data_IF_769132211929
#
_entry.id   IF_769132211929
#
_cell.length_a   1.000
_cell.length_b   1.000
_cell.length_c   1.000
_cell.angle_alpha   90.00
_cell.angle_beta   90.00
_cell.angle_gamma   90.00
#
_symmetry.space_group_name_H-M   'P 1'
#
loop_
_entity.id
_entity.type
_entity.pdbx_description
1 polymer ?
#
# COMPACT_ATOMS: atom_id res chain seq x y z
N UNK A 1 42.49 23.26 -48.36
CA UNK A 1 41.74 24.03 -47.77
C UNK A 1 40.66 25.03 -48.22
N UNK A 2 39.67 24.44 -47.06
CA UNK A 2 38.13 25.71 -46.92
C UNK A 2 37.49 25.07 -45.70
N UNK A 3 37.68 25.91 -45.09
CA UNK A 3 37.15 25.61 -43.68
C UNK A 3 35.41 25.35 -43.41
N UNK A 4 35.19 24.76 -42.99
CA UNK A 4 33.90 24.23 -42.14
C UNK A 4 33.70 25.84 -41.04
N UNK A 5 33.11 26.79 -40.62
CA UNK A 5 32.54 27.64 -40.05
C UNK A 5 31.68 27.10 -39.23
N UNK A 6 31.87 26.93 -37.88
CA UNK A 6 30.68 26.74 -37.23
C UNK A 6 30.04 27.83 -36.30
N UNK A 7 28.85 27.50 -37.15
CA UNK A 7 27.75 28.43 -36.09
C UNK A 7 27.55 27.94 -34.96
N UNK A 8 27.88 28.45 -33.77
CA UNK A 8 27.10 28.45 -32.25
C UNK A 8 25.64 29.04 -32.03
N UNK A 9 24.83 27.77 -31.96
CA UNK A 9 23.49 28.00 -31.75
C UNK A 9 22.93 28.35 -30.14
N UNK A 10 23.57 29.10 -29.60
CA UNK A 10 22.86 29.55 -28.53
C UNK A 10 21.60 28.59 -27.81
N UNK A 11 21.18 27.97 -27.07
CA UNK A 11 20.35 27.32 -26.77
C UNK A 11 19.81 28.16 -25.56
N UNK A 12 18.95 29.25 -25.50
CA UNK A 12 18.15 30.20 -24.69
C UNK A 12 17.76 29.09 -23.75
N UNK A 13 18.49 28.62 -22.44
CA UNK A 13 18.01 28.13 -21.34
C UNK A 13 16.22 28.77 -20.72
N UNK A 14 15.50 27.95 -21.34
CA UNK A 14 14.29 28.07 -20.69
C UNK A 14 14.61 27.54 -19.34
N UNK A 15 14.50 28.34 -18.62
CA UNK A 15 14.22 28.56 -17.09
C UNK A 15 12.88 27.79 -16.65
N UNK A 16 12.94 26.43 -16.85
CA UNK A 16 11.75 25.83 -16.77
C UNK A 16 10.91 26.33 -15.51
N UNK A 17 10.00 27.20 -15.82
CA UNK A 17 8.81 27.27 -14.33
C UNK A 17 8.57 25.54 -13.63
N UNK A 18 9.00 25.73 -12.58
CA UNK A 18 8.70 24.47 -11.95
C UNK A 18 7.07 24.38 -11.94
N UNK A 19 6.69 23.34 -12.63
CA UNK A 19 5.35 22.96 -12.56
C UNK A 19 5.00 22.55 -11.52
N UNK A 20 4.64 23.13 -10.45
CA UNK A 20 4.08 23.00 -8.90
C UNK A 20 3.30 21.74 -9.01
N UNK A 21 3.97 20.52 -8.44
CA UNK A 21 3.22 18.97 -8.73
C UNK A 21 2.12 19.42 -8.04
N UNK A 22 1.11 18.55 -8.40
CA UNK A 22 -0.23 18.67 -7.95
C UNK A 22 -0.43 18.35 -7.01
N UNK A 23 0.62 16.97 -6.41
CA UNK A 23 0.56 15.85 -5.43
C UNK A 23 0.66 16.11 -4.30
N UNK A 24 1.01 17.30 -3.77
CA UNK A 24 0.94 17.73 -2.45
C UNK A 24 1.96 18.24 -2.37
N UNK A 25 3.25 18.17 -2.68
CA UNK A 25 4.87 18.26 -2.83
C UNK A 25 4.79 17.05 -1.59
N UNK A 26 5.39 15.90 -1.56
CA UNK A 26 5.45 14.68 -0.53
C UNK A 26 6.89 15.01 -0.17
N UNK A 27 7.10 14.14 0.60
CA UNK A 27 8.80 14.30 0.84
C UNK A 27 9.02 12.73 -0.28
N UNK A 28 10.06 13.21 -0.85
CA UNK A 28 10.09 11.25 -1.85
C UNK A 28 11.79 11.14 -1.21
N UNK A 29 11.87 10.05 -0.95
CA UNK A 29 12.80 9.04 -0.71
C UNK A 29 13.28 7.98 -1.17
N UNK A 30 14.09 7.34 -0.65
CA UNK A 30 14.36 6.18 -1.04
C UNK A 30 15.04 4.87 -0.17
N UNK A 31 15.10 3.77 -0.07
CA UNK A 31 15.69 2.78 0.63
C UNK A 31 16.36 1.39 0.10
N UNK A 32 17.69 0.82 0.50
CA UNK A 32 18.00 -0.07 -0.09
C UNK A 32 17.28 -1.23 0.73
N UNK A 33 16.50 -2.58 0.29
CA UNK A 33 16.56 -3.44 0.54
C UNK A 33 17.59 -4.79 1.04
N UNK A 34 17.28 -5.79 1.74
CA UNK A 34 17.97 -6.36 1.87
C UNK A 34 18.55 -7.66 0.41
N UNK A 35 18.25 -7.10 -0.50
CA UNK A 35 19.08 -7.51 -1.96
C UNK A 35 19.15 -6.59 -2.65
N UNK A 36 19.44 -5.48 -2.41
CA UNK A 36 20.03 -4.33 -2.98
C UNK A 36 18.92 -3.19 -3.31
N UNK A 37 18.17 -4.14 -3.71
CA UNK A 37 17.18 -3.22 -4.48
C UNK A 37 16.71 -1.64 -4.19
N UNK A 38 16.53 -0.69 -5.01
CA UNK A 38 15.86 0.34 -4.10
C UNK A 38 14.60 0.84 -4.07
N UNK A 39 14.26 0.58 -2.99
CA UNK A 39 12.66 0.68 -2.48
C UNK A 39 12.00 2.30 -2.89
N UNK A 40 11.40 3.05 -3.32
CA UNK A 40 10.44 4.56 -3.40
C UNK A 40 9.57 4.33 -2.48
N UNK A 41 9.82 5.51 -1.47
CA UNK A 41 9.10 6.30 -1.11
C UNK A 41 8.72 7.26 -0.49
N UNK A 42 7.35 7.92 0.16
CA UNK A 42 6.36 8.98 -0.41
C UNK A 42 6.63 9.27 1.17
N UNK A 43 6.07 10.63 1.67
CA UNK A 43 5.81 11.36 2.81
C UNK A 43 5.02 12.62 2.61
N UNK A 44 3.49 12.35 3.54
CA UNK A 44 3.27 13.96 3.60
C UNK A 44 2.88 14.11 4.99
N UNK A 45 3.23 14.72 5.41
CA UNK A 45 3.91 15.20 6.59
C UNK A 45 2.64 16.63 7.36
N UNK A 46 2.22 16.26 8.48
CA UNK A 46 1.42 17.19 9.55
C UNK A 46 2.96 18.00 10.15
N UNK A 47 2.07 19.42 10.67
CA UNK A 47 2.76 19.63 11.93
C UNK A 47 2.23 19.39 13.19
N UNK A 48 2.87 18.36 13.88
CA UNK A 48 2.32 17.86 15.08
C UNK A 48 1.29 17.01 15.47
N UNK A 49 1.39 15.92 14.55
CA UNK A 49 1.01 14.84 14.16
C UNK A 49 0.47 13.68 15.33
N UNK A 50 -0.77 14.11 14.94
CA UNK A 50 -1.64 12.38 16.26
C UNK A 50 -1.23 10.94 16.20
N UNK A 51 -0.28 10.37 14.97
CA UNK A 51 -0.66 9.43 14.54
C UNK A 51 0.00 9.59 12.83
N UNK A 52 0.31 8.67 12.63
CA UNK A 52 1.02 7.79 11.31
C UNK A 52 0.58 6.58 10.68
N UNK A 53 0.18 6.88 9.87
CA UNK A 53 -0.29 6.22 8.66
C UNK A 53 1.06 5.80 7.57
N UNK A 54 0.69 3.90 7.55
CA UNK A 54 1.89 3.95 6.66
C UNK A 54 0.86 2.99 5.61
N UNK A 55 1.02 3.44 4.69
CA UNK A 55 0.19 2.76 3.57
C UNK A 55 1.24 2.06 2.63
N UNK A 56 0.41 0.66 2.15
CA UNK A 56 0.77 -0.22 1.37
C UNK A 56 0.36 -1.00 -0.03
N UNK A 57 0.29 -0.37 -0.93
CA UNK A 57 -0.24 -0.84 -1.90
C UNK A 57 -1.19 -2.45 -2.34
N UNK A 58 -1.94 -1.87 -3.64
CA UNK A 58 -2.10 -3.02 -4.41
C UNK A 58 -1.75 -3.83 -5.37
N UNK A 59 -1.69 -5.23 -5.73
CA UNK A 59 -0.99 -5.56 -6.96
C UNK A 59 -0.69 -4.58 -8.30
N UNK A 60 0.19 -4.51 -9.03
CA UNK A 60 0.52 -4.21 -10.06
C UNK A 60 -0.28 -2.17 -10.10
N UNK A 61 0.06 -1.74 -9.07
CA UNK A 61 0.19 -0.54 -8.57
C UNK A 61 1.10 0.28 -7.79
N UNK A 62 0.05 1.26 -7.38
CA UNK A 62 1.37 2.13 -6.41
C UNK A 62 0.72 2.68 -5.40
N UNK A 63 1.51 3.88 -4.49
CA UNK A 63 0.56 4.48 -3.31
C UNK A 63 0.54 5.94 -3.94
N UNK A 64 0.60 6.03 -4.51
CA UNK A 64 0.41 7.89 -5.25
C UNK A 64 -0.97 7.52 -6.02
N UNK A 65 -1.04 6.70 -7.06
CA UNK A 65 -2.17 5.79 -7.71
C UNK A 65 -3.42 5.31 -6.72
N UNK A 66 -3.24 5.01 -5.74
CA UNK A 66 -4.53 4.39 -5.10
C UNK A 66 -4.68 5.61 -3.70
N UNK A 67 -3.97 6.57 -3.20
CA UNK A 67 -4.51 7.16 -2.65
C UNK A 67 -4.70 8.83 -2.53
N UNK A 68 -4.29 8.99 -3.92
CA UNK A 68 -4.08 10.81 -4.40
C UNK A 68 -5.45 10.50 -5.18
N UNK A 69 -5.77 11.32 -5.52
CA UNK A 69 -6.84 11.77 -6.62
C UNK A 69 -6.38 11.95 -8.21
N UNK A 70 -6.97 11.29 -9.16
CA UNK A 70 -6.51 11.65 -10.68
C UNK A 70 -7.12 12.48 -11.21
N UNK A 71 -6.19 13.32 -12.31
CA UNK A 71 -6.47 14.45 -12.98
C UNK A 71 -7.12 13.68 -14.30
N UNK A 72 -7.99 13.27 -14.38
CA UNK A 72 -8.97 12.83 -15.26
C UNK A 72 -10.50 13.36 -15.24
N UNK A 73 -11.27 13.46 -15.98
CA UNK A 73 -12.71 13.63 -16.05
C UNK A 73 -13.45 12.47 -16.22
N UNK A 74 -14.14 12.21 -15.33
CA UNK A 74 -14.94 10.91 -15.18
C UNK A 74 -16.36 11.33 -16.26
N UNK A 75 -16.63 10.80 -17.18
CA UNK A 75 -17.66 11.39 -18.42
C UNK A 75 -18.55 10.73 -17.77
N UNK A 76 -18.75 9.48 -17.12
CA UNK A 76 -20.12 8.27 -17.15
C UNK A 76 -19.33 7.33 -16.30
N UNK A 77 -20.07 6.60 -15.72
CA UNK A 77 -19.78 5.21 -15.36
C UNK A 77 -18.59 3.90 -16.58
N UNK A 78 -18.54 4.58 -17.54
CA UNK A 78 -18.06 3.65 -18.84
C UNK A 78 -16.64 4.61 -18.88
N UNK A 79 -16.65 5.33 -18.49
CA UNK A 79 -15.24 6.36 -19.21
C UNK A 79 -14.90 7.48 -18.51
N UNK A 80 -13.56 7.26 -18.38
CA UNK A 80 -12.93 8.39 -18.00
C UNK A 80 -11.57 9.02 -19.44
N UNK A 81 -11.33 10.26 -18.98
CA UNK A 81 -10.75 10.74 -20.00
C UNK A 81 -9.36 11.17 -19.28
N UNK A 82 -8.40 11.34 -19.67
CA UNK A 82 -7.19 11.83 -19.13
C UNK A 82 -7.29 13.18 -19.55
N UNK A 83 -7.11 14.41 -18.12
CA UNK A 83 -6.95 15.79 -18.37
C UNK A 83 -5.44 16.28 -18.46
N UNK A 84 -4.43 15.53 -17.63
CA UNK A 84 -3.29 15.97 -17.29
C UNK A 84 -2.09 14.44 -16.97
N UNK A 85 -1.93 14.30 -18.08
CA UNK A 85 -0.58 12.80 -17.39
C UNK A 85 0.66 13.33 -16.89
N UNK A 86 1.07 14.41 -17.14
CA UNK A 86 2.40 14.86 -16.13
C UNK A 86 2.05 15.31 -14.84
N UNK A 87 0.80 16.04 -14.58
CA UNK A 87 0.48 15.85 -13.15
C UNK A 87 -0.86 15.11 -13.11
N UNK A 88 -0.76 14.02 -13.01
CA UNK A 88 -1.29 12.88 -13.09
C UNK A 88 -2.29 12.55 -11.04
N UNK A 89 -1.21 13.09 -10.94
CA UNK A 89 -2.06 12.71 -8.87
C UNK A 89 -2.01 14.21 -8.38
N UNK A 90 -2.86 14.39 -7.92
CA UNK A 90 -3.82 15.41 -7.58
C UNK A 90 -3.79 14.82 -5.80
N UNK A 91 -3.52 15.71 -4.71
CA UNK A 91 -3.82 15.79 -3.26
C UNK A 91 -4.22 16.51 -2.89
N UNK A 92 -5.13 17.51 -3.80
CA UNK A 92 -6.32 18.31 -3.00
C UNK A 92 -7.66 16.92 -3.07
N UNK A 93 -8.30 16.84 -2.20
CA UNK A 93 -9.27 16.22 -2.09
C UNK A 93 -8.87 14.59 -2.07
N UNK A 94 -7.95 14.34 -1.43
CA UNK A 94 -6.99 12.93 -1.67
C UNK A 94 -7.72 12.43 -0.03
N UNK A 95 -7.52 10.84 -0.30
CA UNK A 95 -7.68 10.89 1.09
C UNK A 95 -6.37 10.74 2.10
N UNK A 96 -5.10 11.15 1.18
CA UNK A 96 -4.11 11.16 1.73
C UNK A 96 -4.26 12.77 2.44
N UNK A 97 -5.13 14.16 1.86
CA UNK A 97 -4.97 15.33 2.15
C UNK A 97 -6.24 15.22 3.37
N UNK A 98 -6.79 14.17 3.13
CA UNK A 98 -7.90 14.00 4.35
C UNK A 98 -7.47 13.58 6.06
N UNK A 99 -6.81 12.55 5.74
CA UNK A 99 -5.61 11.86 6.99
C UNK A 99 -5.18 13.24 7.26
N UNK A 100 -3.98 14.25 6.38
CA UNK A 100 -3.52 15.31 7.30
C UNK A 100 -4.68 16.11 7.59
N UNK A 101 -5.47 16.30 6.81
CA UNK A 101 -6.58 17.75 7.99
C UNK A 101 -7.47 17.05 9.48
N UNK A 102 -6.91 15.70 9.42
CA UNK A 102 -7.12 15.00 10.55
C UNK A 102 -6.68 14.66 11.26
N UNK A 103 -4.67 15.49 11.61
CA UNK A 103 -4.34 15.47 12.11
C UNK A 103 -2.81 14.16 12.14
N UNK A 104 -3.22 13.07 10.75
CA UNK A 104 -2.28 11.97 10.74
C UNK A 104 -0.77 12.57 9.62
N UNK A 105 -0.11 11.97 9.87
CA UNK A 105 1.04 12.22 8.98
C UNK A 105 1.05 10.94 8.17
N UNK A 106 0.87 10.82 7.03
CA UNK A 106 1.03 9.96 6.09
C UNK A 106 1.98 9.44 4.89
N UNK A 107 2.56 7.98 4.85
CA UNK A 107 3.94 7.49 4.70
C UNK A 107 2.92 6.32 3.70
N UNK A 108 4.11 6.29 2.93
CA UNK A 108 3.69 5.12 1.75
C UNK A 108 4.89 4.20 1.29
N UNK A 109 4.76 3.36 0.43
CA UNK A 109 5.94 2.95 0.13
C UNK A 109 5.47 1.96 -1.63
N UNK A 110 6.11 2.14 -2.88
CA UNK A 110 6.11 1.37 -4.01
C UNK A 110 6.72 0.10 -3.58
N UNK A 111 6.28 -0.63 -3.79
CA UNK A 111 6.46 -2.38 -3.16
C UNK A 111 7.48 -2.83 -4.47
N UNK A 112 8.36 -3.30 -4.33
CA UNK A 112 9.19 -4.15 -4.96
C UNK A 112 8.76 -4.08 -6.53
N UNK A 113 9.43 -4.05 -7.50
CA UNK A 113 9.05 -4.59 -9.13
C UNK A 113 7.43 -3.33 -9.32
N UNK A 114 7.05 -2.68 -8.57
CA UNK A 114 5.85 -1.57 -8.55
C UNK A 114 6.53 0.17 -8.76
N UNK A 115 5.37 0.55 -8.92
CA UNK A 115 5.66 2.08 -9.32
C UNK A 115 6.79 2.17 -10.01
N UNK A 116 7.62 3.31 -8.92
CA UNK A 116 9.12 3.37 -9.02
C UNK A 116 10.11 2.79 -8.43
N UNK A 117 9.66 1.63 -7.87
CA UNK A 117 10.95 1.11 -7.26
C UNK A 117 11.72 -0.28 -7.65
N UNK A 118 13.17 -0.33 -8.01
CA UNK A 118 13.67 -1.38 -8.66
C UNK A 118 12.41 -2.67 -8.59
N UNK A 119 13.02 -3.79 -8.95
CA UNK A 119 12.75 -4.95 -9.32
C UNK A 119 13.70 -6.21 -9.37
N UNK A 120 12.78 -7.22 -8.82
CA UNK A 120 13.93 -8.39 -8.58
C UNK A 120 14.36 -9.06 -9.83
N UNK A 121 15.68 -8.99 -10.67
CA UNK A 121 16.29 -9.40 -11.78
C UNK A 121 15.70 -7.63 -12.83
N UNK A 122 15.57 -6.65 -12.25
CA UNK A 122 15.09 -5.83 -12.96
C UNK A 122 13.70 -6.39 -13.47
N UNK A 123 12.61 -7.04 -13.16
CA UNK A 123 11.43 -7.92 -13.73
C UNK A 123 10.59 -6.62 -13.06
N UNK A 124 9.30 -6.04 -14.02
CA UNK A 124 8.27 -5.18 -13.38
C UNK A 124 7.37 -6.97 -12.96
N UNK A 125 6.60 -6.32 -11.85
CA UNK A 125 5.20 -7.31 -11.66
C UNK A 125 5.92 -8.83 -11.06
N UNK A 126 7.07 -8.35 -10.20
CA UNK A 126 7.91 -9.99 -10.00
C UNK A 126 8.53 -9.76 -8.84
N UNK A 127 8.51 -10.81 -8.11
CA UNK A 127 8.79 -11.08 -6.71
C UNK A 127 9.58 -12.48 -6.76
N UNK A 128 10.74 -12.25 -5.42
CA UNK A 128 11.26 -14.03 -5.93
C UNK A 128 10.44 -14.56 -4.59
N UNK A 129 9.80 -13.97 -3.21
CA UNK A 129 9.33 -14.53 -2.27
C UNK A 129 8.32 -13.50 -2.12
N UNK A 130 6.83 -14.12 -1.41
CA UNK A 130 5.86 -12.65 -1.40
C UNK A 130 6.48 -12.20 0.25
N UNK A 131 6.73 -13.03 1.08
CA UNK A 131 7.71 -12.44 2.28
C UNK A 131 8.44 -11.59 2.19
N UNK A 132 9.62 -11.36 0.83
CA UNK A 132 9.90 -10.37 0.72
C UNK A 132 9.47 -8.86 0.45
N UNK A 133 8.76 -8.65 0.17
CA UNK A 133 7.90 -7.32 0.00
C UNK A 133 7.36 -7.11 1.06
N UNK A 134 6.72 -8.40 2.08
CA UNK A 134 6.62 -8.05 3.91
C UNK A 134 7.55 -7.54 4.70
N UNK A 135 9.37 -8.18 4.32
CA UNK A 135 9.71 -7.61 5.30
C UNK A 135 10.45 -6.05 4.26
N UNK A 136 10.84 -5.67 3.26
CA UNK A 136 10.79 -4.19 2.84
C UNK A 136 9.42 -3.70 3.35
N UNK A 137 8.21 -3.96 3.41
CA UNK A 137 7.59 -2.83 4.40
C UNK A 137 7.94 -2.68 5.99
N UNK A 138 8.33 -3.79 6.72
CA UNK A 138 8.76 -3.86 7.98
C UNK A 138 10.02 -3.13 8.17
N UNK A 139 11.19 -2.93 7.42
CA UNK A 139 11.83 -2.30 6.98
C UNK A 139 11.78 -0.94 7.06
N UNK A 140 10.64 -0.52 5.69
CA UNK A 140 10.15 1.18 5.74
C UNK A 140 9.45 1.40 7.50
N UNK A 141 8.83 0.65 8.08
CA UNK A 141 8.16 1.31 9.13
C UNK A 141 9.45 1.37 10.57
N UNK A 142 10.24 0.06 10.34
CA UNK A 142 11.30 0.88 11.56
C UNK A 142 12.20 1.92 11.05
N UNK A 143 12.62 2.58 9.75
CA UNK A 143 13.30 3.36 9.07
C UNK A 143 12.32 4.75 9.80
N UNK A 144 10.65 4.85 9.38
CA UNK A 144 9.73 5.51 9.81
C UNK A 144 10.14 6.15 11.64
N UNK A 145 10.29 4.75 12.08
CA UNK A 145 10.05 4.85 14.12
C UNK A 145 11.83 5.52 14.28
N UNK A 146 12.78 5.00 13.46
CA UNK A 146 14.05 5.67 13.94
C UNK A 146 13.80 6.95 13.66
N UNK A 147 13.55 7.86 12.76
CA UNK A 147 13.21 8.51 11.71
C UNK A 147 12.85 9.99 13.13
N UNK A 148 11.61 9.02 13.84
CA UNK A 148 10.42 10.06 14.36
C UNK A 148 11.35 10.28 15.89
N UNK A 149 12.03 8.66 16.46
CA UNK A 149 12.50 9.09 17.94
C UNK A 149 13.68 9.73 17.57
N UNK A 150 14.81 10.30 16.77
CA UNK A 150 15.94 11.05 16.47
C UNK A 150 15.31 12.74 16.18
N UNK A 151 13.94 12.65 15.33
CA UNK A 151 13.75 14.14 15.47
C UNK A 151 13.12 14.16 17.20
N UNK A 152 12.09 13.44 17.94
CA UNK A 152 11.81 13.73 19.25
C UNK A 152 12.71 13.93 20.04
N UNK A 153 14.12 13.37 19.76
CA UNK A 153 15.47 13.55 20.86
C UNK A 153 16.18 14.92 20.72
N UNK A 154 16.31 15.78 19.27
CA UNK A 154 16.35 16.78 18.40
C UNK A 154 15.67 17.84 19.57
N UNK A 155 14.51 17.38 19.97
CA UNK A 155 13.60 18.36 20.44
C UNK A 155 13.13 18.68 22.00
N UNK A 156 13.66 17.26 22.53
CA UNK A 156 13.83 16.95 23.51
C UNK A 156 15.17 17.12 24.78
N UNK A 157 16.18 17.23 23.85
CA UNK A 157 17.58 16.88 24.55
C UNK A 157 17.76 15.73 25.31
N UNK A 158 17.01 14.61 25.75
CA UNK A 158 17.10 13.32 25.91
C UNK A 158 18.19 12.09 25.46
N UNK A 159 18.53 11.38 26.01
CA UNK A 159 19.42 10.09 26.04
C UNK A 159 18.70 9.17 24.84
N UNK A 160 19.65 8.59 24.17
CA UNK A 160 18.62 7.66 22.98
C UNK A 160 18.83 6.49 23.95
N UNK A 161 19.33 6.19 24.87
CA UNK A 161 18.66 4.61 25.52
C UNK A 161 16.94 4.92 26.21
N UNK A 162 16.62 5.92 27.01
CA UNK A 162 15.91 6.55 27.38
C UNK A 162 14.60 6.39 26.81
N UNK A 163 14.64 6.91 25.37
CA UNK A 163 13.27 7.23 24.33
C UNK A 163 12.90 5.73 23.39
N UNK A 164 13.99 5.17 23.12
CA UNK A 164 13.89 3.55 22.60
C UNK A 164 12.68 2.84 23.75
N UNK A 165 13.16 3.04 25.07
CA UNK A 165 12.25 2.44 26.30
C UNK A 165 11.07 2.40 26.18
N UNK A 166 10.64 3.87 26.43
CA UNK A 166 9.82 4.87 26.85
C UNK A 166 8.85 5.02 25.36
N UNK A 167 8.31 3.83 24.65
CA UNK A 167 7.29 4.01 24.13
C UNK A 167 6.00 4.78 23.90
N UNK A 168 6.29 5.42 25.20
CA UNK A 168 4.80 6.83 25.15
C UNK A 168 5.28 7.80 25.10
N UNK A 169 6.46 8.37 24.07
CA UNK A 169 6.66 9.23 23.42
C UNK A 169 6.58 9.17 22.49
N UNK A 170 6.29 8.03 21.42
CA UNK A 170 6.64 7.33 19.94
C UNK A 170 4.94 7.75 19.43
N UNK A 171 5.07 8.57 18.73
CA UNK A 171 3.46 8.02 17.36
C UNK A 171 2.39 7.21 17.45
N UNK A 172 1.59 6.50 17.57
CA UNK A 172 1.12 5.53 17.27
C UNK A 172 1.29 5.28 15.61
N UNK A 173 1.16 4.13 15.32
CA UNK A 173 1.11 3.94 13.72
C UNK A 173 0.30 3.15 13.59
N UNK A 174 -0.48 3.31 12.19
CA UNK A 174 -1.69 2.58 12.12
C UNK A 174 -1.04 2.42 10.08
N UNK A 175 -1.02 1.06 10.10
CA UNK A 175 -0.94 0.31 9.09
C UNK A 175 -1.80 0.19 8.09
N UNK A 176 -1.88 0.37 6.68
CA UNK A 176 -2.82 0.25 5.69
C UNK A 176 -2.43 0.18 4.64
N UNK A 177 -3.68 -0.91 3.92
CA UNK A 177 -3.11 -2.09 2.47
C UNK A 177 -4.22 -2.68 2.09
N UNK A 178 -4.41 -1.98 0.41
CA UNK A 178 -4.86 -2.54 -0.36
C UNK A 178 -5.17 -3.50 -0.98
N UNK A 179 -6.06 -4.64 -1.26
CA UNK A 179 -5.75 -5.53 -1.75
C UNK A 179 -4.68 -6.52 -1.59
N UNK A 180 -3.26 -7.25 -2.65
CA UNK A 180 -2.44 -7.05 -2.07
C UNK A 180 -1.48 -6.85 -0.69
N UNK A 181 -1.45 -5.28 -0.81
CA UNK A 181 -1.41 -4.88 0.44
C UNK A 181 -2.36 -5.05 1.63
N UNK A 182 -3.39 -5.27 1.64
CA UNK A 182 -3.81 -5.83 3.16
C UNK A 182 -3.65 -7.04 3.01
N UNK A 183 -3.05 -7.73 2.16
CA UNK A 183 -2.14 -9.14 3.16
C UNK A 183 -1.21 -8.33 3.70
N UNK A 184 -0.32 -7.98 3.05
CA UNK A 184 1.09 -7.94 3.63
C UNK A 184 0.66 -7.03 4.83
N UNK A 185 0.19 -6.26 5.14
CA UNK A 185 -0.20 -5.60 6.55
C UNK A 185 -0.68 -6.61 7.67
N UNK A 186 -1.75 -7.11 7.11
CA UNK A 186 -1.98 -8.49 8.31
C UNK A 186 -0.62 -9.49 8.03
N UNK A 187 0.07 -9.92 7.11
CA UNK A 187 1.58 -10.62 7.50
C UNK A 187 2.05 -9.93 8.17
N UNK A 188 2.63 -8.81 7.81
CA UNK A 188 3.46 -7.87 8.96
C UNK A 188 2.97 -7.93 10.38
N UNK A 189 2.24 -8.50 10.51
CA UNK A 189 1.74 -8.23 12.29
C UNK A 189 1.98 -9.24 12.68
N UNK A 190 1.53 -11.07 11.72
CA UNK A 190 2.17 -11.89 12.15
C UNK A 190 3.31 -12.45 12.54
N UNK A 191 4.10 -11.52 11.20
CA UNK A 191 5.67 -11.87 11.39
C UNK A 191 6.12 -11.28 12.51
N UNK A 192 5.67 -9.83 13.09
CA UNK A 192 6.35 -9.44 14.12
C UNK A 192 5.99 -9.91 15.57
N UNK A 193 4.58 -10.59 15.69
CA UNK A 193 3.97 -11.21 16.15
C UNK A 193 4.63 -12.55 16.80
N UNK A 194 5.65 -13.36 15.99
CA UNK A 194 6.13 -14.62 15.94
C UNK A 194 7.52 -14.34 16.48
N UNK A 195 8.37 -12.85 16.00
CA UNK A 195 9.47 -12.53 16.73
C UNK A 195 9.18 -11.86 17.83
N UNK A 196 8.93 -12.38 19.09
CA UNK A 196 9.09 -12.14 20.40
C UNK A 196 9.41 -10.99 20.98
N UNK A 197 10.74 -10.79 20.34
CA UNK A 197 11.66 -9.80 20.49
C UNK A 197 11.74 -8.38 19.98
N UNK A 198 10.76 -8.19 19.07
CA UNK A 198 10.52 -7.35 18.01
C UNK A 198 9.17 -6.08 18.65
N UNK A 199 7.85 -6.91 19.22
CA UNK A 199 6.84 -6.54 18.99
C UNK A 199 6.98 -5.05 20.22
N UNK A 200 7.78 -5.04 21.34
CA UNK A 200 7.55 -3.69 21.75
C UNK A 200 8.42 -2.80 21.29
N UNK A 201 8.99 -2.39 20.13
CA UNK A 201 9.57 -1.44 19.78
C UNK A 201 9.04 -0.50 18.78
N UNK A 202 7.75 -1.21 17.89
CA UNK A 202 7.06 -0.59 16.84
C UNK A 202 5.75 -0.38 17.41
N UNK A 203 5.24 1.09 17.90
CA UNK A 203 3.81 1.48 18.49
C UNK A 203 3.10 1.20 17.37
N UNK A 204 2.64 0.15 16.82
CA UNK A 204 1.79 -0.29 15.85
C UNK A 204 0.11 0.10 16.61
N UNK A 205 -0.79 0.54 16.47
CA UNK A 205 -1.49 0.77 17.15
C UNK A 205 -2.44 0.15 16.28
N UNK A 206 -3.10 -0.55 15.24
CA UNK A 206 -4.40 -0.25 14.03
C UNK A 206 -3.61 -1.32 13.09
N UNK A 207 -4.31 -1.93 12.54
CA UNK A 207 -4.36 -2.13 10.88
C UNK A 207 -5.63 -1.82 10.16
N UNK A 208 -5.01 -1.93 9.03
CA UNK A 208 -6.49 -1.32 8.32
C UNK A 208 -5.98 -2.26 6.74
N UNK A 209 -6.62 -3.34 7.03
CA UNK A 209 -6.79 -4.39 5.38
C UNK A 209 -7.86 -3.69 4.64
N UNK A 210 -7.87 -3.12 3.35
CA UNK A 210 -8.74 -2.57 2.46
C UNK A 210 -9.15 -3.41 1.35
N UNK A 211 -10.39 -4.00 1.36
CA UNK A 211 -10.81 -5.43 0.06
C UNK A 211 -9.05 -6.54 -0.05
N UNK A 212 -9.17 -6.71 1.22
CA UNK A 212 -7.73 -7.55 1.46
C UNK A 212 -7.98 -8.93 0.63
N UNK A 213 -6.10 -8.95 -0.08
CA UNK A 213 -6.20 -10.67 -0.31
C UNK A 213 -6.38 -11.48 0.31
N UNK A 214 -6.99 -12.13 0.80
CA UNK A 214 -7.01 -13.08 2.20
C UNK A 214 -7.65 -14.72 2.05
N UNK A 215 -7.85 -14.66 0.93
CA UNK A 215 -8.93 -15.92 0.78
C UNK A 215 -8.62 -16.11 -0.93
N UNK A 216 -8.54 -17.59 -1.57
CA UNK A 216 -9.10 -17.83 -2.55
C UNK A 216 -10.10 -19.03 -3.07
N UNK A 217 -10.73 -19.34 -1.55
CA UNK A 217 -11.88 -20.46 -1.54
C UNK A 217 -12.85 -20.41 -2.61
N UNK A 218 -13.39 -19.09 -2.80
CA UNK A 218 -14.03 -19.24 -4.25
C UNK A 218 -13.90 -19.71 -5.54
N UNK A 219 -12.72 -19.54 -5.86
CA UNK A 219 -11.94 -20.03 -6.57
C UNK A 219 -11.60 -21.90 -6.26
N UNK A 220 -10.50 -21.67 -5.37
CA UNK A 220 -10.51 -23.24 -4.62
C UNK A 220 -11.46 -24.06 -4.54
N UNK A 221 -12.20 -23.78 -4.98
CA UNK A 221 -13.90 -24.53 -4.70
C UNK A 221 -14.60 -25.15 -6.16
N UNK A 222 -13.74 -24.17 -7.22
CA UNK A 222 -14.27 -24.72 -8.63
C UNK A 222 -13.08 -25.58 -8.67
N UNK A 223 -13.73 -27.00 -9.30
CA UNK A 223 -13.14 -28.11 -9.69
C UNK A 223 -11.80 -28.00 -10.50
N UNK A 224 -11.81 -26.84 -12.06
CA UNK A 224 -10.90 -26.97 -12.73
C UNK A 224 -9.83 -26.06 -11.83
N UNK A 225 -10.18 -24.74 -11.27
CA UNK A 225 -9.07 -24.23 -10.44
C UNK A 225 -8.08 -24.76 -9.75
N UNK A 226 -8.84 -26.38 -8.90
CA UNK A 226 -8.34 -26.89 -7.77
C UNK A 226 -7.48 -28.16 -8.17
N UNK A 227 -8.38 -28.69 -9.58
CA UNK A 227 -6.90 -29.93 -9.84
C UNK A 227 -6.34 -29.70 -11.44
N UNK A 228 -6.81 -27.98 -11.76
CA UNK A 228 -5.92 -27.89 -12.93
C UNK A 228 -5.13 -26.50 -12.65
N UNK A 229 -6.21 -25.09 -12.52
CA UNK A 229 -4.93 -24.14 -12.20
C UNK A 229 -3.98 -24.01 -11.22
N UNK A 230 -4.42 -24.29 -10.28
CA UNK A 230 -3.44 -23.94 -9.27
C UNK A 230 -2.42 -25.08 -9.22
N UNK A 231 -2.56 -26.08 -9.48
CA UNK A 231 -1.13 -26.85 -9.81
C UNK A 231 -0.03 -26.16 -10.87
N UNK A 232 -0.83 -26.13 -12.02
CA UNK A 232 -0.57 -25.16 -12.78
C UNK A 232 0.06 -24.24 -12.73
N UNK A 233 -0.40 -23.32 -12.11
CA UNK A 233 0.35 -21.95 -11.42
C UNK A 233 1.66 -22.21 -10.72
N UNK A 234 1.16 -23.18 -10.02
CA UNK A 234 2.36 -23.83 -8.83
C UNK A 234 4.13 -24.16 -10.23
N UNK A 235 3.40 -24.77 -10.91
CA UNK A 235 4.33 -25.48 -12.09
C UNK A 235 4.96 -24.28 -12.73
N UNK A 236 4.59 -23.39 -13.83
CA UNK A 236 4.85 -22.47 -14.08
C UNK A 236 5.56 -21.02 -13.47
N UNK A 237 5.02 -20.98 -11.83
CA UNK A 237 5.69 -20.07 -11.24
C UNK A 237 7.36 -20.91 -10.73
N UNK A 238 7.46 -22.10 -10.95
CA UNK A 238 8.68 -23.05 -10.47
C UNK A 238 9.53 -22.58 -11.60
N UNK A 239 9.34 -23.02 -12.76
CA UNK A 239 10.21 -23.33 -13.52
C UNK A 239 9.82 -22.60 -14.97
N UNK A 240 9.05 -21.88 -14.84
CA UNK A 240 8.69 -20.59 -16.17
C UNK A 240 8.47 -18.81 -15.06
N UNK A 241 9.60 -19.00 -14.11
CA UNK A 241 8.72 -17.51 -13.30
C UNK A 241 8.75 -16.29 -13.93
N UNK A 242 9.37 -15.89 -15.13
CA UNK A 242 9.45 -14.76 -15.55
C UNK A 242 8.26 -14.68 -16.77
N UNK A 243 7.79 -15.94 -17.37
CA UNK A 243 6.81 -15.83 -18.11
C UNK A 243 5.50 -15.21 -17.62
N UNK A 244 4.56 -14.66 -18.58
CA UNK A 244 3.41 -13.70 -18.14
C UNK A 244 1.91 -13.89 -18.65
N UNK A 245 1.26 -15.32 -18.03
CA UNK A 245 -0.02 -15.83 -18.81
C UNK A 245 -1.29 -15.47 -17.56
N UNK A 246 -0.63 -14.89 -16.41
CA UNK A 246 -2.10 -14.53 -15.25
C UNK A 246 -2.44 -13.90 -16.00
N UNK A 247 -4.36 -14.36 -15.88
CA UNK A 247 -5.17 -13.35 -16.83
C UNK A 247 -4.71 -11.32 -16.04
N UNK A 248 -5.65 -10.65 -16.98
CA UNK A 248 -5.39 -9.55 -16.21
C UNK A 248 -6.95 -8.88 -15.26
N UNK A 249 -6.80 -7.72 -14.45
CA UNK A 249 -7.44 -7.52 -13.34
C UNK A 249 -8.80 -6.87 -14.26
N UNK A 250 -9.76 -6.75 -14.05
CA UNK A 250 -11.03 -6.15 -14.67
C UNK A 250 -11.94 -5.55 -13.88
N UNK A 251 -12.19 -4.31 -13.73
CA UNK A 251 -13.48 -3.78 -12.88
C UNK A 251 -14.62 -3.60 -13.64
N UNK A 252 -16.01 -4.33 -13.44
CA UNK A 252 -16.93 -4.56 -14.23
C UNK A 252 -17.97 -3.28 -13.28
N UNK A 253 -18.34 -3.41 -11.89
CA UNK A 253 -18.74 -2.80 -11.72
C UNK A 253 -18.93 -0.82 -11.78
N UNK A 254 -17.11 -0.52 -11.85
CA UNK A 254 -16.89 1.33 -12.70
C UNK A 254 -16.06 1.06 -13.72
N UNK A 255 -16.53 0.83 -14.51
CA UNK A 255 -15.66 0.80 -15.80
C UNK A 255 -14.34 0.89 -16.45
N UNK A 256 -14.63 2.73 -15.70
CA UNK A 256 -14.15 4.06 -16.25
C UNK A 256 -12.93 3.63 -15.50
N UNK A 257 -12.50 2.86 -14.28
CA UNK A 257 -11.92 2.56 -13.14
C UNK A 257 -10.34 1.87 -14.19
N UNK A 258 -11.10 1.22 -15.07
CA UNK A 258 -10.03 0.37 -16.11
C UNK A 258 -9.34 1.75 -17.03
N UNK A 259 -9.72 2.69 -17.44
CA UNK A 259 -9.20 3.81 -17.71
C UNK A 259 -7.58 4.78 -16.80
N UNK A 260 -8.65 4.86 -16.10
CA UNK A 260 -7.89 6.03 -14.88
C UNK A 260 -6.88 4.62 -14.25
N UNK A 261 -6.62 3.33 -14.19
CA UNK A 261 -5.62 2.37 -14.30
C UNK A 261 -4.67 2.42 -15.48
N UNK A 262 -5.15 2.46 -16.73
CA UNK A 262 -4.43 2.95 -17.64
C UNK A 262 -3.89 3.84 -18.52
N UNK A 263 -4.49 4.96 -17.74
CA UNK A 263 -3.65 6.02 -18.08
C UNK A 263 -2.50 6.40 -16.96
N UNK A 264 -2.56 5.92 -15.80
CA UNK A 264 -1.42 5.71 -15.06
C UNK A 264 0.30 4.99 -15.68
N UNK A 265 1.02 6.16 -15.71
CA UNK A 265 2.74 5.70 -16.54
C UNK A 265 3.30 4.74 -15.55
N UNK A 266 3.18 4.66 -14.05
CA UNK A 266 3.80 3.82 -13.77
C UNK A 266 3.60 2.65 -13.26
N UNK A 267 1.86 2.18 -13.30
CA UNK A 267 1.40 1.05 -13.55
C UNK A 267 2.05 0.24 -14.74
N UNK A 268 2.43 -1.21 -14.69
CA UNK A 268 3.12 -1.90 -15.71
C UNK A 268 1.74 -2.65 -16.53
N UNK A 269 1.78 -2.05 -17.99
CA UNK A 269 0.95 -2.78 -18.69
C UNK A 269 1.26 -4.51 -19.18
N UNK A 270 1.74 -4.76 -18.98
CA UNK A 270 1.96 -6.70 -19.13
C UNK A 270 0.98 -7.19 -18.01
N UNK A 271 0.50 -8.62 -17.96
CA UNK A 271 0.30 -9.59 -17.17
C UNK A 271 1.14 -9.48 -16.13
N UNK A 272 1.47 -10.09 -15.03
CA UNK A 272 2.03 -10.00 -14.00
C UNK A 272 2.86 -11.48 -14.21
N UNK A 273 4.00 -12.19 -13.48
CA UNK A 273 5.00 -13.07 -13.71
C UNK A 273 4.02 -14.36 -13.31
N UNK A 274 4.52 -15.56 -13.61
CA UNK A 274 3.72 -16.65 -13.08
C UNK A 274 4.30 -16.93 -11.40
N UNK A 275 5.51 -16.56 -11.71
CA UNK A 275 6.47 -16.12 -9.99
C UNK A 275 5.23 -15.20 -9.13
N UNK A 276 5.21 -14.15 -9.30
CA UNK A 276 4.07 -13.42 -8.53
C UNK A 276 2.99 -14.02 -8.27
N UNK A 277 2.27 -14.32 -9.20
CA UNK A 277 0.65 -15.43 -9.55
C UNK A 277 0.92 -16.32 -8.30
N UNK A 278 1.75 -17.14 -8.57
CA UNK A 278 2.21 -18.44 -7.28
C UNK A 278 2.06 -17.66 -5.97
N UNK A 279 2.96 -16.84 -6.26
CA UNK A 279 3.59 -16.41 -4.75
C UNK A 279 2.02 -15.87 -3.97
N UNK A 280 1.41 -15.17 -4.54
CA UNK A 280 -0.02 -14.76 -4.14
C UNK A 280 -0.63 -15.96 -3.83
N UNK A 281 -0.46 -16.66 -4.11
CA UNK A 281 -1.69 -17.99 -3.32
C UNK A 281 -0.48 -18.60 -2.31
N UNK A 282 0.81 -18.53 -2.25
CA UNK A 282 1.58 -18.67 -1.05
C UNK A 282 1.38 -18.32 -0.01
N UNK A 283 0.93 -16.21 -0.35
CA UNK A 283 0.43 -15.40 0.69
C UNK A 283 -0.83 -15.73 1.17
N UNK A 284 -1.51 -16.00 0.63
CA UNK A 284 -2.98 -16.75 1.07
C UNK A 284 -2.77 -17.48 2.16
N UNK A 285 -1.84 -18.78 1.09
CA UNK A 285 -1.93 -19.95 2.46
C UNK A 285 -1.68 -19.38 4.03
N UNK A 286 0.15 -18.69 3.88
CA UNK A 286 1.07 -18.73 4.64
C UNK A 286 -0.04 -17.25 5.82
N UNK A 287 -0.97 -16.84 5.17
CA UNK A 287 -2.05 -15.86 6.37
C UNK A 287 -3.05 -16.50 7.36
N UNK A 288 -3.31 -17.29 6.32
CA UNK A 288 -4.14 -18.36 7.01
C UNK A 288 -3.82 -19.70 8.15
N UNK A 289 -2.57 -19.98 7.63
CA UNK A 289 -1.58 -20.71 8.68
C UNK A 289 -0.97 -19.78 9.63
N UNK A 290 -1.08 -18.92 9.46
CA UNK A 290 0.01 -18.24 10.92
C UNK A 290 -1.12 -17.27 11.26
N UNK A 291 -1.77 -16.99 11.15
CA UNK A 291 -3.06 -16.06 11.86
C UNK A 291 -3.33 -16.01 13.42
N UNK A 292 -2.91 -17.30 14.05
CA UNK A 292 -2.36 -17.11 16.18
C UNK A 292 -1.41 -16.05 16.49
N UNK A 293 -0.47 -15.71 15.23
CA UNK A 293 0.09 -14.76 15.85
C UNK A 293 0.25 -13.24 15.54
N UNK A 294 -1.26 -13.14 15.10
CA UNK A 294 -1.61 -11.56 15.08
C UNK A 294 -1.63 -10.95 16.76
N UNK A 295 -1.11 -10.09 16.76
CA UNK A 295 -1.47 -9.59 18.09
C UNK A 295 -2.95 -9.37 18.80
N UNK A 296 -3.46 -10.27 19.84
CA UNK A 296 -4.50 -10.18 20.31
C UNK A 296 -5.05 -8.69 20.72
N UNK A 297 -4.21 -7.53 21.31
CA UNK A 297 -4.77 -6.37 21.24
C UNK A 297 -4.98 -5.50 20.54
N UNK A 298 -3.99 -5.99 19.40
CA UNK A 298 -4.06 -4.85 17.95
C UNK A 298 -5.42 -4.72 17.56
N UNK A 299 -6.09 -3.45 16.89
CA UNK A 299 -6.76 -3.53 16.80
C UNK A 299 -7.15 -3.39 15.06
N UNK A 300 -8.12 -4.35 14.70
CA UNK A 300 -8.02 -4.37 13.25
C UNK A 300 -9.38 -3.66 12.31
N UNK A 301 -9.17 -3.18 11.42
CA UNK A 301 -10.55 -2.46 11.21
C UNK A 301 -10.45 -3.09 9.47
N UNK A 302 -11.00 -4.47 9.51
CA UNK A 302 -11.85 -4.34 8.09
C UNK A 302 -12.36 -4.04 7.14
N UNK A 303 -12.25 -3.76 5.74
CA UNK A 303 -13.05 -2.97 4.87
C UNK A 303 -13.55 -3.45 3.61
N UNK A 304 -14.58 -4.19 3.30
CA UNK A 304 -14.38 -5.24 2.04
C UNK A 304 -15.84 -4.84 1.32
N UNK A 305 -16.04 -4.70 0.26
CA UNK A 305 -17.20 -5.02 -0.38
C UNK A 305 -17.73 -6.14 -0.85
N UNK A 306 -19.03 -6.73 -0.79
CA UNK A 306 -19.95 -8.39 -0.98
C UNK A 306 -19.72 -8.72 -2.52
N UNK A 307 -19.36 -7.31 -3.40
CA UNK A 307 -19.74 -7.51 -4.39
C UNK A 307 -18.04 -7.26 -5.62
N UNK A 308 -17.48 -7.01 -3.93
CA UNK A 308 -15.33 -7.23 -5.06
C UNK A 308 -15.09 -8.12 -5.52
N UNK A 309 -15.37 -7.87 -7.18
CA UNK A 309 -15.23 -8.96 -8.52
C UNK A 309 -13.57 -9.53 -8.74
N UNK A 310 -12.62 -8.81 -7.39
CA UNK A 310 -11.01 -9.46 -7.39
C UNK A 310 -10.98 -10.47 -6.30
N UNK A 311 -11.29 -10.18 -5.25
CA UNK A 311 -11.31 -10.55 -3.79
C UNK A 311 -11.93 -11.11 -3.09
N UNK A 312 -12.58 -12.20 -2.59
CA UNK A 312 -13.72 -13.12 -2.12
C UNK A 312 -14.06 -12.40 -0.41
N UNK A 313 -15.50 -11.66 -0.82
CA UNK A 313 -15.61 -11.18 0.57
C UNK A 313 -15.49 -12.02 1.46
N UNK A 314 -16.59 -13.47 1.04
CA UNK A 314 -16.59 -14.29 2.21
C UNK A 314 -15.68 -15.01 3.03
N UNK A 315 -14.31 -14.58 1.91
CA UNK A 315 -12.87 -15.32 2.48
C UNK A 315 -12.07 -14.43 3.73
N UNK A 316 -12.62 -13.33 4.09
CA UNK A 316 -12.21 -12.35 4.29
C UNK A 316 -13.44 -12.01 6.07
N UNK A 317 -14.83 -12.21 5.41
CA UNK A 317 -15.61 -12.42 6.63
C UNK A 317 -15.18 -13.84 7.54
N UNK A 318 -14.93 -15.09 6.56
CA UNK A 318 -14.42 -16.32 7.53
C UNK A 318 -13.07 -15.80 8.39
N UNK A 319 -12.26 -15.21 7.73
CA UNK A 319 -10.70 -15.27 8.55
C UNK A 319 -11.10 -14.24 9.89
N UNK A 320 -12.42 -13.09 9.31
CA UNK A 320 -12.28 -11.97 10.49
C UNK A 320 -12.82 -13.32 11.66
N UNK A 321 -14.09 -14.24 11.47
CA UNK A 321 -14.76 -15.11 12.61
C UNK A 321 -13.38 -15.64 13.20
N UNK A 322 -12.66 -16.16 12.58
CA UNK A 322 -11.52 -16.82 13.27
C UNK A 322 -10.72 -15.86 14.15
N UNK A 323 -10.40 -15.06 13.72
CA UNK A 323 -9.09 -14.05 14.25
C UNK A 323 -9.76 -13.69 15.54
N UNK A 324 -8.61 -13.92 16.47
CA UNK A 324 -8.20 -13.96 18.24
C UNK A 324 -8.48 -12.58 18.40
N UNK A 325 -8.46 -11.63 17.80
CA UNK A 325 -8.15 -10.06 18.11
C UNK A 325 -9.14 -9.92 18.61
N UNK A 326 -9.03 -9.55 19.70
CA UNK A 326 -10.12 -8.13 20.45
C UNK A 326 -10.66 -7.07 20.03
N UNK A 327 -9.97 -6.31 19.45
CA UNK A 327 -10.73 -5.29 19.06
C UNK A 327 -10.72 -5.34 17.23
N UNK A 328 -11.76 -6.11 17.12
CA UNK A 328 -11.85 -6.57 15.90
C UNK A 328 -13.25 -5.55 14.77
N UNK A 329 -13.10 -5.11 13.78
CA UNK A 329 -14.15 -4.83 12.86
C UNK A 329 -14.56 -4.89 11.58
N UNK A 330 -15.23 -5.53 11.15
CA UNK A 330 -15.73 -5.63 9.67
C UNK A 330 -16.72 -4.70 8.64
N UNK A 331 -15.96 -3.35 8.58
CA UNK A 331 -17.31 -2.78 7.61
C UNK A 331 -17.60 -3.42 6.49
N UNK A 332 -18.50 -3.76 6.12
CA UNK A 332 -18.97 -4.05 5.19
C UNK A 332 -19.62 -3.14 4.09
N UNK A 333 -19.60 -3.43 2.56
CA UNK A 333 -19.74 -2.66 1.57
C UNK A 333 -20.92 -3.17 0.53
N UNK A 334 -21.76 -3.06 -0.15
CA UNK A 334 -22.86 -3.06 -0.65
C UNK A 334 -23.36 -3.30 -2.38
N UNK A 335 -21.95 -1.86 -2.43
CA UNK A 335 -22.23 -0.81 -3.43
C UNK A 335 -21.00 -0.27 -4.04
N UNK A 336 -19.82 -1.30 -3.49
CA UNK A 336 -18.54 -1.14 -4.26
C UNK A 336 -17.83 -2.74 -4.72
N UNK A 337 -16.81 -1.89 -5.29
CA UNK A 337 -16.02 -3.21 -6.35
C UNK A 337 -14.44 -3.23 -5.50
N UNK A 338 -13.80 -3.07 -6.24
CA UNK A 338 -12.71 -4.01 -5.43
C UNK A 338 -11.54 -2.45 -5.29
N UNK A 339 -11.23 -1.55 -5.54
CA UNK A 339 -10.49 -0.24 -5.69
C UNK A 339 -11.19 0.77 -4.51
N UNK A 340 -11.41 0.48 -3.43
CA UNK A 340 -11.47 1.19 -2.16
C UNK A 340 -11.69 2.79 -2.43
N UNK A 341 -10.24 2.76 -2.57
CA UNK A 341 -9.87 4.43 -2.38
C UNK A 341 -10.57 5.47 -3.80
N UNK A 342 -10.48 4.64 -4.84
CA UNK A 342 -10.62 5.18 -6.21
C UNK A 342 -12.03 5.40 -6.45
N UNK A 343 -12.89 4.16 -6.00
CA UNK A 343 -14.42 4.38 -6.38
C UNK A 343 -15.12 5.59 -6.20
N UNK A 344 -16.71 5.61 -6.49
CA UNK A 344 -17.53 6.47 -6.34
C UNK A 344 -18.06 6.18 -5.02
N UNK A 345 -18.18 6.92 -4.44
CA UNK A 345 -18.71 6.92 -2.52
C UNK A 345 -17.72 6.45 -1.49
N UNK A 346 -16.45 6.52 -1.80
CA UNK A 346 -15.12 6.42 -1.37
C UNK A 346 -14.87 7.12 0.28
N UNK A 347 -15.90 7.97 0.08
CA UNK A 347 -15.66 9.11 0.87
C UNK A 347 -16.31 8.80 2.14
N UNK A 348 -17.14 7.68 2.18
CA UNK A 348 -17.41 7.19 3.44
C UNK A 348 -16.84 6.02 3.76
N UNK A 349 -15.86 5.39 3.12
CA UNK A 349 -14.90 4.30 3.70
C UNK A 349 -13.98 4.97 4.35
N UNK A 350 -13.39 6.50 3.82
CA UNK A 350 -11.95 7.06 4.34
C UNK A 350 -12.76 7.92 5.61
N UNK A 351 -13.73 8.28 6.07
CA UNK A 351 -14.63 8.63 7.38
C UNK A 351 -14.99 7.77 8.09
N UNK A 352 -15.22 6.84 8.00
CA UNK A 352 -15.00 5.47 8.34
C UNK A 352 -13.78 4.89 9.15
N UNK A 353 -12.66 4.65 8.44
CA UNK A 353 -11.67 4.87 8.51
C UNK A 353 -11.02 5.96 9.83
N UNK A 354 -11.17 7.62 9.51
CA UNK A 354 -10.81 8.43 10.51
C UNK A 354 -12.14 8.20 11.63
N UNK A 355 -12.92 8.16 11.53
CA UNK A 355 -13.47 7.46 13.24
C UNK A 355 -13.09 6.77 13.59
N UNK A 356 -12.93 5.85 12.71
CA UNK A 356 -12.35 4.38 13.92
C UNK A 356 -10.56 4.69 14.10
N UNK A 357 -9.75 5.48 13.79
CA UNK A 357 -8.72 6.17 13.76
C UNK A 357 -9.08 7.09 15.25
N UNK A 358 -9.64 7.90 15.07
CA UNK A 358 -9.79 8.65 16.12
C UNK A 358 -9.91 7.80 17.69
N UNK A 359 -10.78 6.78 17.62
CA UNK A 359 -11.36 6.32 19.01
C UNK A 359 -9.56 5.30 19.48
N UNK A 360 -9.03 4.74 18.44
CA UNK A 360 -7.36 4.03 18.36
C UNK A 360 -6.22 4.83 18.62
N UNK A 361 -6.57 6.15 18.77
CA UNK A 361 -5.70 7.31 19.07
C UNK A 361 -5.36 7.30 20.16
N UNK A 362 -4.29 7.22 21.13
CA UNK A 362 -4.28 7.91 22.37
C UNK A 362 -4.20 9.37 22.60
N UNK A 363 -5.37 9.56 23.12
CA UNK A 363 -5.20 11.48 23.58
C UNK A 363 -4.41 11.34 24.41
N UNK A 364 -3.09 12.96 23.96
CA UNK A 364 -2.62 13.23 24.88
C UNK A 364 -2.86 13.76 26.12
N UNK A 365 -2.10 13.34 26.78
CA UNK A 365 -2.72 14.23 28.37
C UNK A 365 -2.84 15.46 27.92
N UNK A 366 -3.19 16.25 28.43
CA UNK A 366 -2.74 17.74 28.54
C UNK A 366 -1.99 18.19 29.50
N UNK A 367 -0.16 18.08 29.61
CA UNK A 367 0.12 18.30 30.77
C UNK A 367 -0.03 19.49 31.12
N UNK A 368 -0.53 19.26 32.30
CA UNK A 368 -1.23 20.85 33.19
C UNK A 368 0.11 21.60 33.82
#
# INVERSE_FOLDING_TARGET
MKSQGGGKISRKSSTGSSSSRLDGNPKLDSFHNKDGLSLKTYAWTVKNPVGVIIACHGMNSHVRLEYLRHNVEVVNNNKAILKDGDNYYIYKNSWIEEFNKNGYSFYGIDLQSHGQSEGWKGLRTHIRQFDDIVYDFIQYINRIHDMLCLKNKKDNNSSLHDNINNNNNILPFYIMGLSMGGNVVLRTLQILGKSKDNNNKLNIRGCIPLAGMISIDELATKPSYKYFYIPLAKFLGSFFPSLRLTPGLRFNMFPHMNDIMEFDKFKFKKHVTCRLGYELLNAINNLNNDMDYIPENTPILFAHSKKDSVCFYGGTLKFYNKLKCLKKELYTLDDMDHLLPMEPGNERVLKKIITWLAVHTPKQEEQV
#
